data_IF_666985550470
#
_entry.id   IF_666985550470
#
_cell.length_a   1.000
_cell.length_b   1.000
_cell.length_c   1.000
_cell.angle_alpha   90.00
_cell.angle_beta   90.00
_cell.angle_gamma   90.00
#
_symmetry.space_group_name_H-M   'P 1'
#
loop_
_entity.id
_entity.type
_entity.pdbx_description
1 polymer ?
#
# COMPACT_ATOMS: atom_id res chain seq x y z
N UNK A 1 27.46 30.49 15.99
CA UNK A 1 25.95 29.93 16.67
C UNK A 1 25.10 29.99 15.62
N UNK A 2 24.83 31.32 15.33
CA UNK A 2 23.82 31.66 14.12
C UNK A 2 23.76 31.18 13.04
N UNK A 3 25.16 30.86 12.30
CA UNK A 3 25.21 30.18 10.95
C UNK A 3 25.52 28.75 11.34
N UNK A 4 25.74 28.16 12.66
CA UNK A 4 25.20 26.56 12.47
C UNK A 4 24.02 26.08 12.87
N UNK A 5 23.00 27.13 12.79
CA UNK A 5 21.58 26.79 13.06
C UNK A 5 21.23 26.60 14.43
N UNK A 6 21.59 26.94 15.46
CA UNK A 6 21.57 26.78 16.90
C UNK A 6 19.86 27.64 17.25
N UNK A 7 19.24 27.25 17.90
CA UNK A 7 18.40 28.27 18.10
C UNK A 7 18.03 29.28 19.21
N UNK A 8 17.38 30.41 18.59
CA UNK A 8 17.26 31.91 19.28
C UNK A 8 17.63 31.45 20.74
N UNK A 9 16.85 30.53 21.64
CA UNK A 9 16.80 30.17 23.01
C UNK A 9 17.99 29.70 23.41
N UNK A 10 18.90 28.75 22.33
CA UNK A 10 20.26 28.40 22.53
C UNK A 10 21.36 29.79 22.62
N UNK A 11 21.06 30.69 21.69
CA UNK A 11 21.41 31.76 21.51
C UNK A 11 21.65 32.94 23.03
N UNK A 12 20.20 32.95 23.34
CA UNK A 12 20.26 33.88 24.76
C UNK A 12 20.70 33.10 25.78
N UNK A 13 20.72 31.77 25.84
CA UNK A 13 21.21 31.16 27.41
C UNK A 13 22.60 31.68 27.11
N UNK A 14 22.95 31.13 25.46
CA UNK A 14 24.73 31.44 26.10
C UNK A 14 25.00 32.66 26.14
N UNK A 15 24.26 33.59 25.96
CA UNK A 15 24.07 35.38 25.50
C UNK A 15 24.60 35.54 27.13
N UNK A 16 23.27 35.05 28.44
CA UNK A 16 23.34 35.05 30.14
C UNK A 16 24.55 34.89 30.22
N UNK A 17 25.55 33.33 29.79
CA UNK A 17 26.25 32.51 30.10
C UNK A 17 27.90 33.81 29.91
N UNK A 18 27.65 34.39 28.79
CA UNK A 18 28.69 35.23 28.72
C UNK A 18 29.08 36.52 29.35
N UNK A 19 27.78 36.75 29.85
CA UNK A 19 27.52 38.24 30.78
C UNK A 19 27.72 37.51 31.96
N UNK A 20 27.08 36.38 32.43
CA UNK A 20 27.64 36.32 33.95
C UNK A 20 29.37 35.97 34.04
N UNK A 21 30.24 35.73 32.94
CA UNK A 21 31.39 35.73 33.13
C UNK A 21 31.61 36.86 33.33
N UNK A 22 31.12 38.13 32.90
CA UNK A 22 31.73 39.43 32.78
C UNK A 22 32.23 39.66 34.35
N UNK A 23 33.45 39.92 34.81
CA UNK A 23 33.75 40.73 35.81
C UNK A 23 33.69 42.20 36.31
N UNK A 24 33.52 43.31 35.36
CA UNK A 24 33.54 44.03 35.04
C UNK A 24 32.08 44.35 35.54
N UNK A 25 31.21 44.63 37.34
CA UNK A 25 30.09 45.24 37.37
C UNK A 25 29.22 46.22 36.63
N UNK A 26 30.13 47.17 35.80
CA UNK A 26 29.91 48.23 35.24
C UNK A 26 29.37 47.89 34.05
N UNK A 27 29.92 47.36 33.01
CA UNK A 27 30.01 46.09 31.86
C UNK A 27 29.21 45.15 32.12
N UNK A 28 28.22 44.55 32.87
CA UNK A 28 27.73 43.42 33.22
C UNK A 28 26.39 44.01 33.14
N UNK A 29 25.75 45.21 34.13
CA UNK A 29 24.58 45.61 34.12
C UNK A 29 24.44 46.66 32.53
N UNK A 30 25.59 46.82 31.93
CA UNK A 30 25.08 47.46 30.87
C UNK A 30 24.90 46.41 29.78
N UNK A 31 25.63 45.10 30.29
CA UNK A 31 25.51 43.83 29.02
C UNK A 31 24.05 43.42 29.29
N UNK A 32 23.44 43.31 30.64
CA UNK A 32 22.11 42.79 30.73
C UNK A 32 21.18 43.57 30.46
N UNK A 33 20.99 44.57 30.43
CA UNK A 33 20.40 45.99 30.05
C UNK A 33 20.51 45.58 28.42
N UNK A 34 21.51 45.43 28.03
CA UNK A 34 21.09 45.24 26.02
C UNK A 34 20.70 43.71 25.91
N UNK A 35 20.79 43.05 27.13
CA UNK A 35 20.50 41.48 26.13
C UNK A 35 19.17 41.33 26.36
N UNK A 36 18.13 42.25 27.60
CA UNK A 36 16.91 41.98 27.11
C UNK A 36 15.88 42.95 26.35
N UNK A 37 17.06 44.29 25.80
CA UNK A 37 16.17 45.09 24.64
C UNK A 37 16.91 43.98 23.34
N UNK A 38 17.67 43.68 22.87
CA UNK A 38 17.79 42.44 21.86
C UNK A 38 17.09 41.30 21.62
N UNK A 39 16.63 40.73 22.78
CA UNK A 39 15.50 39.70 22.83
C UNK A 39 14.56 40.27 22.37
N UNK A 40 13.94 41.03 23.13
CA UNK A 40 12.68 41.71 22.30
C UNK A 40 13.15 42.45 21.61
N UNK A 41 13.55 42.96 20.70
CA UNK A 41 13.89 42.72 19.85
C UNK A 41 14.00 41.96 17.92
N UNK A 42 14.68 41.10 18.61
CA UNK A 42 15.21 39.72 18.14
C UNK A 42 13.50 38.65 17.95
N UNK A 43 12.95 39.03 18.95
CA UNK A 43 11.41 38.18 19.73
C UNK A 43 10.23 38.92 18.60
N UNK A 44 10.63 40.89 18.22
CA UNK A 44 9.55 40.84 17.53
C UNK A 44 9.67 40.68 15.80
N UNK A 45 11.51 40.91 15.65
CA UNK A 45 11.40 40.38 14.12
C UNK A 45 10.77 39.29 14.17
N UNK A 46 10.88 38.06 15.08
CA UNK A 46 10.20 36.65 14.71
C UNK A 46 8.72 37.02 14.21
N UNK A 47 8.34 37.17 15.32
CA UNK A 47 6.67 37.20 15.17
C UNK A 47 6.29 38.72 13.69
N UNK A 48 6.85 39.12 12.77
CA UNK A 48 6.59 39.52 11.59
C UNK A 48 7.61 38.81 10.53
N UNK A 49 8.21 37.87 11.04
CA UNK A 49 8.80 36.83 9.82
C UNK A 49 7.37 35.65 9.92
N UNK A 50 6.84 35.17 11.30
CA UNK A 50 5.98 34.57 11.20
C UNK A 50 4.79 35.02 10.76
N UNK A 51 4.56 36.20 11.09
CA UNK A 51 3.54 36.81 10.61
C UNK A 51 3.20 37.32 8.81
N UNK A 52 4.55 36.72 7.92
CA UNK A 52 4.72 36.70 6.51
C UNK A 52 5.30 35.60 6.21
N UNK A 53 5.20 34.56 6.45
CA UNK A 53 4.63 32.99 5.55
C UNK A 53 3.45 33.19 5.04
N UNK A 54 3.16 33.95 3.86
CA UNK A 54 1.91 33.97 3.44
C UNK A 54 2.12 32.72 2.30
N UNK A 55 1.27 31.68 2.59
CA UNK A 55 1.12 30.48 1.91
C UNK A 55 0.81 30.37 0.60
N UNK A 56 1.48 30.42 -0.79
CA UNK A 56 1.23 30.73 -1.82
C UNK A 56 0.14 29.70 -2.17
N UNK A 57 -0.49 30.13 -3.19
CA UNK A 57 -1.49 28.73 -4.09
C UNK A 57 -0.40 28.42 -4.84
N UNK A 58 0.29 28.28 -5.26
CA UNK A 58 1.57 27.37 -6.00
C UNK A 58 1.59 26.22 -5.02
N UNK A 59 2.44 26.73 -3.95
CA UNK A 59 2.69 25.53 -2.96
C UNK A 59 1.64 24.86 -2.54
N UNK A 60 0.76 24.96 -2.39
CA UNK A 60 -0.64 24.63 -2.09
C UNK A 60 -1.14 23.14 -3.54
N UNK A 61 -0.79 23.85 -4.63
CA UNK A 61 -1.08 23.23 -5.56
C UNK A 61 -0.30 22.25 -5.68
N UNK A 62 1.02 22.73 -5.40
CA UNK A 62 2.50 21.54 -5.89
C UNK A 62 2.17 20.00 -4.62
N UNK A 63 2.24 21.05 -3.70
CA UNK A 63 2.72 19.75 -2.43
C UNK A 63 0.84 19.05 -1.50
N UNK A 64 0.04 19.71 -2.04
CA UNK A 64 -1.49 19.31 -1.13
C UNK A 64 -2.52 19.29 -1.95
N UNK A 65 -2.70 19.64 -3.08
CA UNK A 65 -3.39 19.08 -4.40
C UNK A 65 -2.97 18.76 -5.52
N UNK A 66 -2.52 17.43 -5.39
CA UNK A 66 -1.62 17.03 -6.83
C UNK A 66 -2.51 15.88 -7.14
N UNK A 67 -3.71 15.69 -6.17
CA UNK A 67 -4.65 14.78 -6.49
C UNK A 67 -6.15 15.41 -7.79
N UNK A 68 -5.60 16.38 -7.50
CA UNK A 68 -6.54 17.12 -8.60
C UNK A 68 -5.86 17.11 -10.01
N UNK A 69 -6.74 16.86 -11.18
CA UNK A 69 -6.68 16.88 -12.40
C UNK A 69 -6.43 18.66 -12.84
N UNK A 70 -6.14 18.68 -14.07
CA UNK A 70 -5.55 20.25 -14.54
C UNK A 70 -6.43 20.85 -14.78
N UNK A 71 -7.70 20.35 -14.90
CA UNK A 71 -8.52 21.25 -15.26
C UNK A 71 -8.87 21.67 -13.88
N UNK A 72 -9.41 21.19 -12.68
CA UNK A 72 -9.57 21.67 -11.91
C UNK A 72 -8.26 22.03 -11.07
N UNK A 73 -7.10 22.43 -11.49
CA UNK A 73 -6.46 23.30 -10.89
C UNK A 73 -6.23 24.49 -11.71
N UNK A 74 -6.52 24.36 -13.15
CA UNK A 74 -6.99 26.19 -13.44
C UNK A 74 -8.07 26.28 -13.06
N UNK A 75 -9.27 25.49 -12.25
CA UNK A 75 -10.65 26.44 -11.47
C UNK A 75 -10.16 26.30 -10.25
N UNK A 76 -8.99 26.11 -9.67
CA UNK A 76 -8.73 26.70 -8.75
C UNK A 76 -8.39 27.82 -8.56
N UNK A 77 -6.99 27.71 -9.40
CA UNK A 77 -6.78 29.59 -10.12
C UNK A 77 -7.46 30.50 -10.13
N UNK A 78 -8.10 29.89 -11.02
CA UNK A 78 -9.43 31.02 -11.47
C UNK A 78 -10.25 31.48 -10.41
N UNK A 79 -10.65 30.40 -9.26
CA UNK A 79 -11.40 30.98 -7.63
C UNK A 79 -10.72 31.65 -7.19
N UNK A 80 -9.33 31.70 -6.47
CA UNK A 80 -8.41 32.39 -6.42
C UNK A 80 -8.20 33.85 -6.58
N UNK A 81 -8.20 34.10 -8.03
CA UNK A 81 -8.00 35.04 -8.76
C UNK A 81 -9.41 36.28 -8.31
N UNK A 82 -10.36 35.42 -8.10
CA UNK A 82 -11.87 36.53 -8.11
C UNK A 82 -12.74 36.04 -6.88
N UNK A 83 -12.39 35.12 -6.41
CA UNK A 83 -13.08 35.03 -4.68
C UNK A 83 -12.01 34.46 -3.58
N UNK A 84 -10.51 34.31 -4.27
CA UNK A 84 -9.43 34.60 -2.94
C UNK A 84 -9.34 33.04 -1.79
N UNK A 85 -8.68 32.92 -1.44
CA UNK A 85 -8.30 31.78 -0.36
C UNK A 85 -9.51 31.11 0.15
N UNK A 86 -10.59 31.50 0.29
CA UNK A 86 -11.57 30.83 0.77
C UNK A 86 -12.86 30.17 0.14
N UNK A 87 -12.66 30.79 -1.11
CA UNK A 87 -13.41 29.86 -2.35
C UNK A 87 -13.05 28.95 -2.70
N UNK A 88 -11.40 28.95 -2.57
CA UNK A 88 -10.76 27.75 -3.07
C UNK A 88 -10.81 26.65 -1.44
N UNK A 89 -10.61 27.22 -1.00
CA UNK A 89 -11.03 26.07 0.53
C UNK A 89 -11.74 25.49 0.27
N UNK A 90 -13.53 26.24 0.14
CA UNK A 90 -14.87 25.67 -0.21
C UNK A 90 -14.82 24.94 -1.14
N UNK A 91 -14.34 25.00 -2.70
CA UNK A 91 -14.47 24.23 -3.63
C UNK A 91 -13.30 22.77 -3.53
N UNK A 92 -12.16 22.91 -3.11
CA UNK A 92 -11.43 21.36 -2.89
C UNK A 92 -11.91 21.07 -1.39
N UNK A 93 -12.71 21.33 -0.53
CA UNK A 93 -13.43 20.79 0.18
C UNK A 93 -14.33 20.10 -0.12
N UNK A 94 -15.18 20.82 -1.08
CA UNK A 94 -16.11 19.69 -1.91
C UNK A 94 -15.79 18.81 -3.08
N UNK A 95 -14.94 19.11 -3.33
CA UNK A 95 -14.11 18.13 -4.22
C UNK A 95 -13.82 17.05 -3.73
N UNK A 96 -13.02 17.09 -2.33
CA UNK A 96 -12.62 15.91 -1.62
C UNK A 96 -13.84 15.06 -1.36
N UNK A 97 -14.95 15.40 -0.80
CA UNK A 97 -15.84 15.19 -0.64
C UNK A 97 -16.70 14.30 -1.29
N UNK A 98 -17.03 14.65 -2.89
CA UNK A 98 -17.50 14.28 -3.70
C UNK A 98 -16.44 13.12 -4.56
N UNK A 99 -15.29 12.92 -4.37
CA UNK A 99 -14.26 12.43 -4.37
C UNK A 99 -14.66 10.72 -3.78
N UNK A 100 -14.07 9.36 -4.63
CA UNK A 100 -14.08 8.57 -4.04
C UNK A 100 -12.55 7.47 -4.52
N UNK A 101 -13.01 6.22 -4.17
CA UNK A 101 -11.70 5.57 -4.03
C UNK A 101 -10.23 5.87 -4.01
N UNK A 102 -9.22 6.00 -4.86
CA UNK A 102 -7.78 6.49 -4.58
C UNK A 102 -7.43 7.70 -4.75
N UNK A 103 -8.62 8.61 -5.28
CA UNK A 103 -8.48 9.64 -5.67
C UNK A 103 -8.65 10.32 -3.99
N UNK A 104 -10.03 9.70 -3.05
CA UNK A 104 -10.04 10.12 -2.06
C UNK A 104 -8.96 10.06 -1.22
N UNK A 105 -8.50 8.55 -1.30
CA UNK A 105 -7.38 8.02 -0.36
C UNK A 105 -6.09 9.13 -0.55
N UNK A 106 -5.83 9.33 -1.71
CA UNK A 106 -4.73 10.32 -1.89
C UNK A 106 -5.38 11.84 -1.60
N UNK A 107 -5.77 12.25 -1.61
CA UNK A 107 -6.43 13.59 -1.49
C UNK A 107 -6.49 13.46 0.30
N UNK A 108 -6.84 12.73 0.94
CA UNK A 108 -7.37 12.35 2.75
C UNK A 108 -5.33 12.73 2.68
N UNK A 109 -4.74 11.76 2.60
CA UNK A 109 -3.25 11.89 2.43
C UNK A 109 -2.81 13.54 2.59
N UNK A 110 -2.87 14.30 1.39
CA UNK A 110 -2.00 15.30 0.89
C UNK A 110 -2.81 16.61 2.12
N UNK A 111 -4.36 16.52 2.01
CA UNK A 111 -4.97 17.19 2.83
C UNK A 111 -4.75 17.08 4.83
N UNK A 112 -4.41 16.09 4.86
CA UNK A 112 -3.80 15.94 6.17
C UNK A 112 -2.36 16.55 6.32
N UNK A 113 -1.07 16.23 5.08
CA UNK A 113 -0.24 17.14 5.72
C UNK A 113 -0.34 18.75 5.56
N UNK A 114 -1.22 19.28 4.57
CA UNK A 114 -1.88 20.56 4.57
C UNK A 114 -2.21 20.96 5.77
N UNK A 115 -2.99 19.84 6.69
CA UNK A 115 -3.92 20.43 8.00
C UNK A 115 -2.45 20.42 9.16
N UNK A 116 -1.44 19.84 8.91
CA UNK A 116 -0.36 19.93 10.02
C UNK A 116 0.53 20.93 9.45
N UNK A 117 0.25 21.72 8.47
CA UNK A 117 1.59 22.77 8.03
C UNK A 117 0.74 23.93 8.53
N UNK A 118 -0.90 23.82 7.88
CA UNK A 118 -1.54 25.05 8.48
C UNK A 118 -2.21 24.99 9.83
N UNK A 119 -2.49 24.02 10.21
CA UNK A 119 -2.68 24.50 12.10
C UNK A 119 -1.77 25.13 12.44
N UNK A 120 -0.26 24.27 12.07
CA UNK A 120 1.25 24.44 12.80
C UNK A 120 0.88 26.17 12.91
N UNK A 121 0.81 26.67 11.56
CA UNK A 121 0.90 28.35 11.55
C UNK A 121 0.57 29.09 12.79
N UNK A 122 -1.12 28.42 12.32
CA UNK A 122 -2.18 29.39 13.64
C UNK A 122 -1.82 28.83 15.06
N UNK A 123 -1.40 27.63 15.49
CA UNK A 123 -1.36 27.50 16.90
C UNK A 123 -0.07 27.62 16.87
N UNK A 124 1.23 28.26 16.27
CA UNK A 124 2.87 28.20 16.59
C UNK A 124 3.41 26.44 16.79
N UNK A 125 4.53 27.07 16.33
CA UNK A 125 5.67 25.59 16.89
C UNK A 125 5.57 25.09 18.13
N UNK A 126 5.66 25.45 19.11
CA UNK A 126 5.49 25.03 20.46
C UNK A 126 4.72 24.63 20.95
N UNK A 127 3.58 25.03 20.11
CA UNK A 127 1.87 24.29 20.76
C UNK A 127 2.14 22.97 19.28
N UNK A 128 2.25 23.19 18.63
CA UNK A 128 2.79 22.16 17.45
C UNK A 128 3.59 21.14 18.19
N UNK A 129 4.43 21.39 18.63
CA UNK A 129 5.52 20.94 19.51
C UNK A 129 4.37 19.60 20.92
N UNK A 130 3.30 20.19 21.26
CA UNK A 130 2.40 19.45 22.31
C UNK A 130 1.87 18.52 21.92
N UNK A 131 1.38 18.64 20.43
CA UNK A 131 0.95 18.19 20.05
C UNK A 131 1.20 16.81 19.32
N UNK A 132 2.56 17.03 19.13
CA UNK A 132 3.39 15.58 18.34
C UNK A 132 4.05 15.08 19.75
N UNK A 133 3.99 15.13 20.94
CA UNK A 133 4.30 14.88 22.09
C UNK A 133 2.88 13.93 22.42
N UNK A 134 1.44 14.60 22.45
CA UNK A 134 0.41 13.78 22.86
C UNK A 134 0.25 12.60 21.77
N UNK A 135 0.76 12.98 20.75
CA UNK A 135 0.45 11.73 19.66
C UNK A 135 1.49 10.86 19.69
N UNK A 136 2.81 11.11 20.19
CA UNK A 136 3.58 9.93 20.58
C UNK A 136 3.73 9.06 21.77
N UNK A 137 2.80 9.87 22.98
CA UNK A 137 2.09 9.34 24.07
C UNK A 137 1.22 7.82 24.13
N UNK A 138 0.35 8.18 22.61
CA UNK A 138 -0.47 7.55 22.31
C UNK A 138 -2.05 8.25 22.48
N UNK A 139 -2.23 9.22 22.35
CA UNK A 139 -3.40 10.22 22.79
C UNK A 139 -4.25 9.62 21.94
N UNK A 140 -5.73 10.01 22.24
CA UNK A 140 -6.59 9.38 20.97
C UNK A 140 -6.60 10.80 19.93
N UNK A 141 -7.01 10.69 18.57
CA UNK A 141 -7.34 11.60 18.21
C UNK A 141 -8.47 12.57 18.49
N UNK A 142 -9.31 12.05 19.03
CA UNK A 142 -10.06 12.73 20.23
C UNK A 142 -9.18 13.60 20.99
N UNK A 143 -8.52 13.59 22.09
CA UNK A 143 -7.45 13.96 22.51
C UNK A 143 -7.12 15.25 21.90
N UNK A 144 -6.15 14.72 20.93
CA UNK A 144 -5.55 15.79 19.86
C UNK A 144 -6.39 16.82 19.55
N UNK A 145 -7.32 16.49 19.11
CA UNK A 145 -8.54 17.63 18.70
C UNK A 145 -8.77 18.64 19.45
N UNK A 146 -8.73 17.76 20.96
CA UNK A 146 -9.70 18.58 21.38
C UNK A 146 -8.68 19.88 22.11
N UNK A 147 -7.28 19.59 22.10
CA UNK A 147 -6.06 20.32 22.46
C UNK A 147 -5.51 21.22 21.68
N UNK A 148 -6.01 21.03 19.92
CA UNK A 148 -6.07 22.08 18.78
C UNK A 148 -6.61 22.57 18.96
N UNK A 149 -8.13 22.51 19.30
CA UNK A 149 -9.18 23.23 19.55
C UNK A 149 -9.03 24.39 21.04
N UNK A 150 -8.77 23.73 21.83
CA UNK A 150 -7.27 24.33 23.23
C UNK A 150 -6.79 25.74 22.81
N UNK A 151 -5.73 25.25 22.22
CA UNK A 151 -4.83 25.89 21.46
C UNK A 151 -5.15 27.49 20.93
N UNK A 152 -6.36 26.72 19.90
CA UNK A 152 -7.11 28.02 19.11
C UNK A 152 -8.02 28.93 19.61
N UNK A 153 -8.56 28.40 20.84
CA UNK A 153 -9.26 29.02 21.86
C UNK A 153 -8.09 30.29 22.20
N UNK A 154 -7.30 29.69 22.75
CA UNK A 154 -6.05 30.99 23.59
C UNK A 154 -5.72 31.87 22.59
N UNK A 155 -5.91 31.66 20.97
CA UNK A 155 -5.37 33.27 19.88
C UNK A 155 -6.26 34.45 20.08
N UNK A 156 -5.81 35.26 20.53
CA UNK A 156 -5.98 36.61 20.67
C UNK A 156 -6.94 37.58 19.67
N UNK A 157 -6.00 36.99 18.45
CA UNK A 157 -6.77 37.82 16.82
C UNK A 157 -8.08 37.29 16.65
N UNK A 158 -9.02 37.37 16.49
CA UNK A 158 -10.11 36.93 16.16
C UNK A 158 -10.15 36.58 14.76
N UNK A 159 -9.77 37.24 13.59
CA UNK A 159 -9.74 36.99 12.46
C UNK A 159 -9.37 36.09 12.26
N UNK A 160 -7.68 35.21 12.99
CA UNK A 160 -6.63 34.15 13.29
C UNK A 160 -7.66 33.18 13.97
N UNK A 161 -8.26 33.60 14.93
CA UNK A 161 -8.71 32.62 15.73
C UNK A 161 -10.08 31.53 14.57
N UNK A 162 -10.96 32.58 14.14
CA UNK A 162 -12.12 32.32 13.10
C UNK A 162 -11.63 31.55 11.93
N UNK A 163 -9.94 31.69 11.65
CA UNK A 163 -9.76 31.39 9.93
C UNK A 163 -8.86 29.63 11.19
N UNK A 164 -8.35 29.72 12.09
CA UNK A 164 -8.30 28.21 12.35
C UNK A 164 -9.07 27.20 13.04
N UNK A 165 -10.07 28.20 13.68
CA UNK A 165 -11.57 26.74 13.88
C UNK A 165 -12.29 26.10 12.83
N UNK A 166 -12.50 26.99 11.35
CA UNK A 166 -12.87 26.75 10.20
C UNK A 166 -11.60 25.59 9.86
N UNK A 167 -10.61 25.44 9.86
CA UNK A 167 -9.31 24.68 9.31
C UNK A 167 -9.68 23.42 11.02
N UNK A 168 -9.79 23.48 11.68
CA UNK A 168 -9.49 22.62 12.64
C UNK A 168 -10.56 21.71 12.34
N UNK A 169 -12.06 22.14 11.95
CA UNK A 169 -13.07 21.29 12.20
C UNK A 169 -12.66 20.51 10.62
N UNK A 170 -12.51 21.36 9.70
CA UNK A 170 -12.15 21.01 8.25
C UNK A 170 -11.13 19.57 8.56
N UNK A 171 -10.14 19.84 9.34
CA UNK A 171 -9.43 18.54 9.54
C UNK A 171 -9.77 17.70 10.56
N UNK A 172 -10.09 17.63 11.11
CA UNK A 172 -11.03 16.56 12.26
C UNK A 172 -11.56 15.78 10.72
N UNK A 173 -12.10 16.61 10.18
CA UNK A 173 -12.92 15.31 9.09
C UNK A 173 -11.93 14.63 8.39
N UNK A 174 -11.06 14.75 7.39
CA UNK A 174 -10.04 14.93 6.97
C UNK A 174 -9.54 14.02 7.96
N UNK A 175 -8.71 13.87 8.79
CA UNK A 175 -8.29 12.77 9.68
C UNK A 175 -9.20 11.57 10.00
N UNK A 176 -10.48 11.96 10.43
CA UNK A 176 -11.42 10.68 10.28
C UNK A 176 -11.69 10.09 9.10
N UNK A 177 -11.53 10.34 7.77
CA UNK A 177 -11.25 9.42 7.11
C UNK A 177 -10.16 9.04 6.41
N UNK A 178 -9.13 9.52 6.66
CA UNK A 178 -7.78 8.60 6.64
C UNK A 178 -7.69 7.77 8.03
N UNK A 179 -8.04 7.46 8.94
CA UNK A 179 -8.64 6.40 9.85
C UNK A 179 -9.22 5.36 9.45
N UNK A 180 -10.44 5.21 8.75
CA UNK A 180 -10.91 4.65 7.87
C UNK A 180 -10.45 3.82 7.00
N UNK A 181 -9.80 4.86 6.26
CA UNK A 181 -8.39 3.97 5.12
C UNK A 181 -7.61 3.11 5.88
N UNK A 182 -7.27 3.59 6.67
CA UNK A 182 -6.30 2.48 8.02
C UNK A 182 -6.66 1.30 8.23
N UNK A 183 -8.30 1.44 8.87
CA UNK A 183 -8.69 0.38 9.77
C UNK A 183 -9.31 -0.88 8.11
N UNK A 184 -9.48 -0.06 7.10
CA UNK A 184 -9.67 -1.05 5.99
C UNK A 184 -9.14 -1.78 5.02
N UNK A 185 -8.00 -1.15 5.04
CA UNK A 185 -6.79 -1.43 3.81
C UNK A 185 -5.53 -1.34 4.80
N UNK A 186 -4.75 -2.56 4.52
CA UNK A 186 -3.69 -2.47 4.47
C UNK A 186 -2.80 -1.81 3.33
N UNK A 187 -2.29 -1.24 3.46
CA UNK A 187 -1.46 0.22 2.26
C UNK A 187 -0.88 -1.06 1.24
N UNK A 188 -1.54 -1.42 0.17
CA UNK A 188 -0.69 -1.77 -0.77
C UNK A 188 0.32 -1.28 -1.70
N UNK A 189 1.29 -1.09 -1.70
CA UNK A 189 2.08 0.12 -2.20
C UNK A 189 2.41 -0.67 -3.60
N UNK A 190 2.59 0.33 -4.53
CA UNK A 190 2.91 -0.34 -5.65
C UNK A 190 4.75 -0.96 -5.63
N UNK A 191 5.34 -0.78 -5.07
CA UNK A 191 6.94 -1.18 -4.61
C UNK A 191 6.36 -2.41 -4.22
N UNK A 192 5.98 -2.22 -2.91
CA UNK A 192 5.43 -4.06 -2.63
C UNK A 192 5.05 -4.71 -4.03
N UNK A 193 4.13 -4.67 -4.71
CA UNK A 193 3.60 -5.48 -5.64
C UNK A 193 4.21 -5.84 -6.69
N UNK A 194 5.60 -4.67 -6.87
CA UNK A 194 6.39 -4.45 -8.00
C UNK A 194 7.66 -5.86 -7.58
N UNK A 195 7.97 -5.84 -6.53
CA UNK A 195 8.47 -7.01 -6.00
C UNK A 195 8.42 -7.93 -5.55
N UNK A 196 7.16 -8.43 -4.72
CA UNK A 196 6.26 -9.50 -4.58
C UNK A 196 5.81 -10.77 -5.59
N UNK A 197 5.11 -9.71 -6.97
CA UNK A 197 4.18 -10.17 -7.93
C UNK A 197 3.91 -9.81 -8.93
N UNK A 198 5.32 -8.66 -9.70
CA UNK A 198 5.34 -8.33 -10.82
C UNK A 198 7.01 -8.51 -11.32
N UNK A 199 7.70 -9.62 -10.40
CA UNK A 199 9.02 -10.14 -10.89
C UNK A 199 9.24 -10.63 -12.16
N UNK A 200 7.92 -11.17 -12.51
CA UNK A 200 8.16 -11.38 -14.35
C UNK A 200 7.77 -10.55 -15.31
N UNK A 201 7.88 -9.34 -14.95
CA UNK A 201 8.04 -8.17 -15.84
C UNK A 201 9.58 -7.56 -16.27
N UNK A 202 9.83 -7.37 -17.14
CA UNK A 202 11.15 -6.49 -17.34
C UNK A 202 11.49 -5.15 -17.00
N UNK A 203 12.43 -4.56 -17.03
CA UNK A 203 12.61 -2.92 -16.42
C UNK A 203 11.49 -2.31 -17.26
N UNK A 204 11.59 -2.08 -18.03
CA UNK A 204 11.06 -1.06 -18.92
C UNK A 204 9.58 -1.36 -18.98
N UNK A 205 9.20 -2.79 -18.59
CA UNK A 205 8.05 -2.86 -17.95
C UNK A 205 7.48 -2.38 -16.55
N UNK A 206 8.32 -2.72 -15.66
CA UNK A 206 8.56 -1.87 -14.71
C UNK A 206 8.54 -0.45 -14.88
N UNK A 207 8.84 0.32 -15.09
CA UNK A 207 9.23 1.80 -15.41
C UNK A 207 7.44 2.25 -15.92
N UNK A 208 6.99 1.62 -17.39
CA UNK A 208 5.96 1.83 -17.91
C UNK A 208 4.67 1.50 -16.49
N UNK A 209 4.56 0.60 -16.01
CA UNK A 209 3.83 0.69 -14.69
C UNK A 209 4.19 2.30 -13.36
N UNK A 210 5.19 2.24 -13.46
CA UNK A 210 5.33 3.07 -12.60
C UNK A 210 4.68 4.31 -12.92
N UNK A 211 4.87 4.80 -14.39
CA UNK A 211 4.41 6.19 -14.74
C UNK A 211 2.76 5.62 -15.28
N UNK A 212 2.38 4.98 -15.71
CA UNK A 212 1.00 4.69 -15.53
C UNK A 212 -0.06 4.72 -14.24
N UNK A 213 0.94 4.56 -13.05
CA UNK A 213 0.28 4.48 -11.57
C UNK A 213 0.37 6.12 -11.38
N UNK A 214 1.15 6.64 -11.67
CA UNK A 214 1.44 8.16 -11.42
C UNK A 214 0.24 8.80 -11.97
N UNK A 215 -0.37 8.85 -13.13
CA UNK A 215 -0.96 9.36 -14.08
C UNK A 215 -2.47 8.86 -14.27
N UNK A 216 -2.82 7.45 -14.18
CA UNK A 216 -3.54 6.55 -14.21
C UNK A 216 -4.13 6.05 -12.80
N UNK A 217 -2.97 5.54 -11.91
CA UNK A 217 -3.56 4.81 -10.72
C UNK A 217 -3.78 3.37 -10.66
N UNK A 218 -4.16 2.70 -9.67
CA UNK A 218 -3.93 1.25 -9.78
C UNK A 218 -4.88 0.57 -10.43
N UNK A 219 -6.14 0.75 -10.99
CA UNK A 219 -6.91 0.23 -12.51
C UNK A 219 -6.36 0.34 -13.91
N UNK A 220 -5.89 1.44 -14.28
CA UNK A 220 -4.82 1.73 -15.33
C UNK A 220 -3.62 0.52 -15.06
N UNK A 221 -3.07 0.34 -14.33
CA UNK A 221 -1.79 -0.51 -13.99
C UNK A 221 -2.46 -1.87 -13.82
N UNK A 222 -3.52 -2.13 -13.39
CA UNK A 222 -4.41 -3.78 -13.44
C UNK A 222 -4.30 -3.83 -14.94
N UNK A 223 -4.92 -3.07 -15.47
CA UNK A 223 -5.20 -3.64 -16.94
C UNK A 223 -4.12 -3.74 -17.64
N UNK A 224 -2.87 -2.80 -17.73
CA UNK A 224 -1.86 -3.24 -18.57
C UNK A 224 -1.18 -4.60 -18.29
N UNK A 225 -1.27 -4.93 -16.49
CA UNK A 225 -0.92 -6.21 -16.17
C UNK A 225 -1.10 -7.05 -16.57
N UNK A 226 -2.60 -7.46 -16.35
CA UNK A 226 -3.65 -8.16 -17.03
C UNK A 226 -3.11 -8.58 -18.94
N UNK A 227 -2.98 -7.23 -19.48
CA UNK A 227 -2.94 -7.62 -20.57
C UNK A 227 -1.73 -7.57 -21.04
N UNK A 228 -0.40 -7.35 -20.52
CA UNK A 228 0.64 -8.68 -20.54
C UNK A 228 0.77 -9.98 -19.90
N UNK A 229 0.04 -10.09 -19.32
CA UNK A 229 -0.16 -11.56 -18.69
C UNK A 229 -0.84 -12.42 -19.71
N UNK A 230 -1.95 -12.09 -20.03
CA UNK A 230 -2.55 -12.54 -21.19
C UNK A 230 -2.02 -12.41 -22.57
N UNK A 231 -0.94 -12.22 -23.23
CA UNK A 231 -0.32 -11.52 -23.92
C UNK A 231 1.12 -12.75 -24.24
N UNK A 232 1.33 -12.82 -22.45
CA UNK A 232 2.72 -13.95 -22.24
C UNK A 232 2.59 -15.18 -22.64
N UNK A 233 3.88 -16.16 -22.78
CA UNK A 233 3.97 -17.36 -23.19
C UNK A 233 4.78 -17.79 -22.40
N UNK A 234 4.55 -19.44 -22.47
CA UNK A 234 6.08 -20.04 -21.68
C UNK A 234 6.35 -19.77 -19.90
N UNK A 235 7.52 -20.29 -19.87
CA UNK A 235 8.18 -19.79 -18.67
C UNK A 235 7.78 -18.30 -18.09
N UNK A 236 7.70 -17.54 -19.10
CA UNK A 236 7.47 -16.20 -18.34
C UNK A 236 5.33 -16.54 -17.69
N UNK A 237 4.99 -16.87 -18.77
CA UNK A 237 3.33 -17.15 -18.00
C UNK A 237 3.52 -18.26 -16.82
N UNK A 238 4.35 -18.83 -16.95
CA UNK A 238 3.92 -20.04 -15.95
C UNK A 238 4.46 -19.06 -14.64
N UNK A 239 5.35 -18.64 -14.75
CA UNK A 239 5.70 -17.33 -13.56
C UNK A 239 4.88 -16.32 -12.90
N UNK A 240 4.27 -15.49 -14.35
CA UNK A 240 2.80 -14.50 -14.08
C UNK A 240 1.78 -15.22 -13.47
N UNK A 241 1.56 -16.10 -13.72
CA UNK A 241 0.52 -17.21 -12.82
C UNK A 241 0.22 -17.46 -11.61
N UNK A 242 2.06 -17.96 -11.46
CA UNK A 242 2.20 -18.30 -9.47
C UNK A 242 2.54 -16.98 -8.97
N UNK A 243 2.84 -15.65 -9.06
CA UNK A 243 2.88 -14.68 -9.15
C UNK A 243 1.56 -13.64 -8.51
N UNK A 244 0.70 -14.25 -9.82
CA UNK A 244 -0.22 -13.22 -9.54
C UNK A 244 -1.16 -14.19 -8.58
N UNK A 245 -1.48 -15.38 -8.84
CA UNK A 245 -1.93 -16.06 -7.81
C UNK A 245 -1.51 -15.61 -6.10
N UNK A 246 -0.56 -15.58 -5.77
CA UNK A 246 -0.05 -15.28 -4.81
C UNK A 246 -0.85 -13.44 -4.65
N UNK A 247 -0.98 -12.87 -5.10
CA UNK A 247 -1.51 -11.39 -5.40
C UNK A 247 -3.12 -11.61 -5.33
N UNK A 248 -3.63 -12.54 -5.81
CA UNK A 248 -5.00 -12.83 -5.65
C UNK A 248 -5.40 -13.24 -4.41
N UNK A 249 -4.70 -14.14 -3.54
CA UNK A 249 -4.61 -14.40 -2.30
C UNK A 249 -4.71 -13.03 -1.56
N UNK A 250 -3.32 -12.51 -1.48
CA UNK A 250 -3.64 -10.96 -0.51
C UNK A 250 -4.44 -9.82 -0.93
N UNK A 251 -4.75 -9.13 -2.34
CA UNK A 251 -5.75 -8.77 -2.43
C UNK A 251 -7.50 -9.26 -2.39
N UNK A 252 -7.86 -10.39 -2.44
CA UNK A 252 -9.15 -10.92 -2.20
C UNK A 252 -9.20 -11.18 -0.46
N UNK A 253 -8.13 -11.51 0.16
CA UNK A 253 -8.06 -11.25 1.42
C UNK A 253 -8.77 -10.04 1.94
N UNK A 254 -8.27 -8.47 1.82
CA UNK A 254 -8.56 -7.61 1.89
C UNK A 254 -9.52 -7.12 1.77
N UNK A 255 -10.71 -7.41 0.76
CA UNK A 255 -11.69 -7.10 0.33
C UNK A 255 -12.93 -8.05 1.25
N UNK A 256 -12.76 -8.98 1.08
CA UNK A 256 -13.35 -10.11 1.88
C UNK A 256 -13.05 -9.91 3.48
N UNK A 257 -12.17 -9.49 4.37
CA UNK A 257 -11.91 -9.50 5.68
C UNK A 257 -11.61 -10.47 6.00
N UNK A 258 -10.17 -10.37 7.30
CA UNK A 258 -9.90 -11.41 7.71
C UNK A 258 -10.31 -12.81 8.01
N UNK A 259 -11.57 -12.58 8.36
CA UNK A 259 -12.40 -14.20 9.18
C UNK A 259 -12.76 -14.95 7.95
N UNK A 260 -13.51 -14.03 6.16
CA UNK A 260 -13.82 -15.46 5.28
C UNK A 260 -12.55 -15.88 4.70
N UNK A 261 -11.51 -14.37 4.87
CA UNK A 261 -9.88 -15.29 4.37
C UNK A 261 -9.92 -16.98 5.07
N UNK A 262 -10.00 -16.63 6.41
CA UNK A 262 -9.55 -18.38 6.99
C UNK A 262 -10.50 -18.71 6.57
N UNK A 263 -12.03 -18.48 6.49
CA UNK A 263 -13.13 -19.84 6.16
C UNK A 263 -12.52 -20.28 4.42
N UNK A 264 -12.47 -19.60 3.57
CA UNK A 264 -11.85 -20.35 2.07
C UNK A 264 -10.43 -20.74 2.26
N UNK A 265 -9.11 -20.67 3.20
CA UNK A 265 -8.36 -21.43 3.26
C UNK A 265 -8.61 -22.46 4.04
N UNK A 266 -9.46 -22.77 4.62
CA UNK A 266 -9.86 -24.10 5.41
C UNK A 266 -10.78 -24.70 4.08
N UNK A 267 -11.55 -24.52 3.71
CA UNK A 267 -12.00 -24.86 2.37
C UNK A 267 -10.43 -25.73 1.80
N UNK A 268 -9.84 -24.81 1.38
CA UNK A 268 -8.75 -25.28 0.66
C UNK A 268 -7.71 -26.32 1.05
N UNK A 269 -8.21 -25.97 2.27
CA UNK A 269 -7.17 -27.20 3.62
C UNK A 269 -8.24 -28.76 3.38
N UNK A 270 -9.19 -28.38 3.27
CA UNK A 270 -10.02 -29.54 2.90
C UNK A 270 -10.92 -30.21 1.64
N UNK A 271 -10.12 -29.92 0.48
CA UNK A 271 -10.01 -30.01 -0.77
C UNK A 271 -10.82 -29.50 -1.54
N UNK A 272 -11.73 -28.40 -1.31
CA UNK A 272 -12.49 -28.22 -2.24
C UNK A 272 -11.90 -27.59 -2.95
N UNK A 273 -12.40 -27.56 -4.61
CA UNK A 273 -11.98 -27.18 -5.61
C UNK A 273 -12.02 -25.42 -5.38
N UNK A 274 -11.33 -25.36 -7.03
CA UNK A 274 -10.97 -24.00 -7.28
C UNK A 274 -12.55 -23.13 -7.47
N UNK A 275 -12.90 -24.30 -7.95
CA UNK A 275 -14.57 -23.43 -8.17
C UNK A 275 -16.02 -23.61 -7.23
N UNK A 276 -15.33 -24.24 -6.31
CA UNK A 276 -16.42 -23.99 -4.71
C UNK A 276 -15.25 -22.85 -4.18
N UNK A 277 -14.13 -22.35 -4.18
CA UNK A 277 -13.84 -21.55 -3.26
C UNK A 277 -14.12 -19.97 -4.29
N UNK A 278 -13.88 -20.37 -6.09
CA UNK A 278 -14.34 -19.12 -6.23
C UNK A 278 -15.40 -18.47 -5.90
N UNK A 279 -16.67 -19.78 -5.85
CA UNK A 279 -17.87 -19.40 -5.34
C UNK A 279 -18.02 -18.40 -4.42
N UNK A 280 -17.62 -19.44 -3.09
CA UNK A 280 -17.71 -18.49 -2.02
C UNK A 280 -16.85 -17.38 -1.93
N UNK A 281 -15.95 -16.90 -2.64
CA UNK A 281 -15.40 -15.44 -3.11
C UNK A 281 -16.38 -14.47 -3.26
N UNK A 282 -17.21 -14.72 -4.19
CA UNK A 282 -18.44 -14.21 -5.11
C UNK A 282 -19.31 -14.26 -4.01
N UNK A 283 -19.69 -15.26 -3.14
CA UNK A 283 -20.47 -15.22 -1.88
C UNK A 283 -20.22 -13.64 -0.54
N UNK A 284 -19.34 -13.65 -0.79
CA UNK A 284 -18.45 -12.83 0.32
C UNK A 284 -18.41 -11.32 -0.45
N UNK A 285 -18.25 -11.41 -1.47
CA UNK A 285 -18.12 -9.84 -2.60
C UNK A 285 -19.72 -9.72 -2.30
N UNK A 286 -20.64 -10.58 -2.16
CA UNK A 286 -22.32 -10.37 -2.80
C UNK A 286 -22.50 -9.32 -1.08
N UNK A 287 -22.16 -9.53 -0.28
CA UNK A 287 -22.38 -9.33 0.81
C UNK A 287 -21.36 -8.26 1.45
N UNK A 288 -21.00 -7.50 0.40
CA UNK A 288 -20.04 -6.19 0.59
C UNK A 288 -21.00 -4.91 0.89
N UNK A 289 -21.63 -3.92 1.71
CA UNK A 289 -22.58 -2.91 1.56
C UNK A 289 -21.89 -1.34 0.65
N UNK A 290 -20.75 -1.53 0.52
CA UNK A 290 -20.10 -0.55 -0.52
C UNK A 290 -19.75 -0.92 -1.62
N UNK A 291 -20.87 -0.04 -2.81
CA UNK A 291 -20.84 -0.38 -4.21
C UNK A 291 -19.75 -0.28 -4.92
N UNK A 292 -18.93 0.44 -4.30
CA UNK A 292 -17.42 0.80 -5.04
C UNK A 292 -16.51 -0.71 -4.84
N UNK A 293 -16.32 -0.50 -3.33
CA UNK A 293 -15.41 -1.95 -2.83
C UNK A 293 -16.00 -3.23 -3.46
N UNK A 294 -17.24 -3.36 -3.41
CA UNK A 294 -18.34 -4.64 -4.33
C UNK A 294 -17.58 -4.24 -5.60
N UNK A 295 -17.79 -3.49 -5.98
CA UNK A 295 -17.65 -3.85 -7.96
C UNK A 295 -15.75 -3.94 -8.16
N UNK A 296 -15.23 -3.17 -7.32
CA UNK A 296 -13.69 -3.52 -7.21
C UNK A 296 -13.40 -5.10 -6.77
N UNK A 297 -13.76 -5.49 -6.29
CA UNK A 297 -13.65 -7.06 -5.55
C UNK A 297 -14.24 -8.03 -6.51
N UNK A 298 -15.50 -7.79 -7.09
CA UNK A 298 -16.40 -8.24 -8.32
C UNK A 298 -15.25 -8.76 -9.51
N UNK A 299 -14.35 -7.34 -10.19
CA UNK A 299 -13.61 -7.24 -11.47
C UNK A 299 -12.10 -8.09 -10.53
N UNK A 300 -11.88 -8.16 -9.13
CA UNK A 300 -10.37 -8.65 -8.75
C UNK A 300 -11.19 -10.18 -8.79
N UNK A 301 -12.22 -11.14 -8.59
CA UNK A 301 -12.13 -12.09 -8.64
C UNK A 301 -12.36 -12.50 -9.34
N UNK A 302 -13.29 -11.94 -10.77
CA UNK A 302 -13.29 -12.65 -12.27
C UNK A 302 -11.47 -12.74 -12.92
N UNK A 303 -11.20 -11.99 -12.46
CA UNK A 303 -9.50 -12.08 -13.30
C UNK A 303 -8.76 -13.13 -12.40
N UNK A 304 -8.91 -13.26 -11.16
CA UNK A 304 -7.95 -14.38 -9.81
C UNK A 304 -8.77 -15.44 -10.60
N UNK A 305 -10.11 -16.05 -11.16
CA UNK A 305 -10.53 -16.93 -11.38
C UNK A 305 -10.43 -17.32 -12.94
N UNK A 306 -9.78 -16.34 -13.37
CA UNK A 306 -9.13 -16.60 -14.94
C UNK A 306 -7.39 -17.00 -14.47
N UNK A 307 -7.11 -16.69 -13.47
CA UNK A 307 -5.47 -16.97 -12.87
C UNK A 307 -5.40 -18.04 -12.60
N UNK A 308 -6.20 -18.71 -11.44
CA UNK A 308 -5.90 -20.10 -11.35
C UNK A 308 -6.02 -20.86 -12.05
N UNK A 309 -7.49 -20.77 -12.99
CA UNK A 309 -7.44 -21.76 -14.11
C UNK A 309 -6.10 -21.97 -15.21
N UNK A 310 -5.36 -21.20 -15.07
CA UNK A 310 -3.97 -20.94 -16.17
C UNK A 310 -2.61 -21.67 -15.69
N UNK A 311 -2.79 -21.79 -13.97
CA UNK A 311 -1.91 -22.12 -12.92
C UNK A 311 -1.72 -23.61 -12.83
N UNK A 312 -3.07 -24.47 -13.29
CA UNK A 312 -4.04 -25.38 -13.03
C UNK A 312 -3.17 -25.97 -14.56
N UNK A 313 -3.20 -25.27 -15.55
CA UNK A 313 -2.78 -26.20 -16.95
C UNK A 313 -1.05 -26.31 -16.41
N UNK A 314 -0.41 -25.63 -15.96
CA UNK A 314 0.89 -25.28 -16.12
C UNK A 314 1.19 -26.66 -15.05
N UNK A 315 0.81 -26.56 -13.93
CA UNK A 315 0.74 -27.92 -12.84
C UNK A 315 0.59 -29.03 -13.86
N UNK A 316 -0.68 -28.99 -14.51
CA UNK A 316 -1.16 -30.94 -15.15
C UNK A 316 0.36 -30.81 -16.18
N UNK A 317 0.23 -29.91 -17.15
CA UNK A 317 1.52 -30.01 -17.66
C UNK A 317 3.28 -30.48 -17.27
N UNK A 318 3.49 -29.72 -16.56
CA UNK A 318 4.69 -30.39 -15.75
C UNK A 318 4.74 -31.80 -14.84
N UNK A 319 3.10 -31.82 -14.48
CA UNK A 319 3.32 -33.37 -14.15
C UNK A 319 3.41 -34.57 -14.85
N UNK A 320 2.84 -33.84 -16.67
CA UNK A 320 2.67 -34.85 -17.46
C UNK A 320 4.17 -35.33 -18.04
N UNK A 321 4.68 -33.90 -18.21
CA UNK A 321 5.95 -34.05 -18.42
C UNK A 321 6.86 -34.86 -17.35
N UNK A 322 6.88 -34.80 -15.89
CA UNK A 322 7.86 -35.75 -15.20
C UNK A 322 7.01 -37.34 -15.75
N UNK A 323 5.78 -36.93 -15.54
CA UNK A 323 5.55 -38.60 -15.77
C UNK A 323 6.10 -39.37 -16.98
N UNK A 324 5.98 -38.47 -18.10
CA UNK A 324 6.72 -39.28 -19.54
C UNK A 324 7.96 -39.73 -19.28
N UNK A 325 8.68 -38.17 -18.89
CA UNK A 325 10.41 -38.84 -18.56
C UNK A 325 10.74 -39.72 -17.55
N UNK A 326 9.60 -39.96 -16.62
CA UNK A 326 9.78 -41.49 -15.67
C UNK A 326 9.53 -42.26 -16.34
N UNK A 327 8.02 -42.37 -17.44
CA UNK A 327 7.87 -43.67 -17.97
C UNK A 327 8.87 -43.95 -19.26
N UNK A 328 9.22 -43.07 -19.94
CA UNK A 328 10.43 -43.56 -21.00
C UNK A 328 11.93 -43.85 -20.05
N UNK A 329 12.04 -43.65 -18.81
CA UNK A 329 13.43 -43.80 -18.24
C UNK A 329 13.68 -45.29 -17.50
N UNK A 330 12.30 -45.41 -16.50
CA UNK A 330 12.15 -45.95 -15.48
C UNK A 330 10.92 -47.13 -15.89
N UNK A 331 10.60 -47.14 -17.17
CA UNK A 331 9.26 -47.87 -17.40
C UNK A 331 9.49 -48.69 -18.56
N UNK A 332 10.34 -48.73 -19.31
CA UNK A 332 10.46 -49.15 -20.97
C UNK A 332 10.56 -50.41 -20.95
N UNK A 333 10.05 -50.82 -20.17
CA UNK A 333 9.65 -52.65 -19.82
C UNK A 333 7.96 -52.50 -19.79
N UNK A 334 7.28 -51.78 -20.00
CA UNK A 334 5.72 -51.76 -20.00
C UNK A 334 5.74 -51.83 -21.39
N UNK A 335 4.68 -52.20 -22.31
CA UNK A 335 4.36 -52.04 -23.59
C UNK A 335 3.65 -50.77 -23.70
N UNK A 336 2.92 -50.26 -24.76
CA UNK A 336 2.09 -49.24 -25.37
C UNK A 336 0.93 -49.08 -24.42
N UNK A 337 0.08 -50.19 -24.12
CA UNK A 337 -1.08 -50.42 -24.07
C UNK A 337 -1.04 -50.23 -22.31
N UNK A 338 -0.15 -50.82 -21.77
CA UNK A 338 0.55 -50.18 -20.33
C UNK A 338 0.76 -49.45 -20.19
N UNK A 339 1.43 -48.51 -20.69
CA UNK A 339 1.87 -47.11 -20.69
C UNK A 339 0.61 -46.22 -20.73
N UNK A 340 -0.20 -46.72 -22.10
CA UNK A 340 -1.39 -45.42 -21.55
C UNK A 340 -2.29 -45.91 -20.76
N UNK A 341 -2.58 -46.87 -19.89
CA UNK A 341 -2.83 -46.80 -18.84
C UNK A 341 -2.68 -46.19 -17.50
N UNK A 342 -1.77 -46.75 -17.61
CA UNK A 342 -0.58 -45.51 -16.82
C UNK A 342 -0.88 -43.73 -16.70
N UNK A 343 -0.73 -43.29 -18.11
CA UNK A 343 -0.81 -41.97 -17.96
C UNK A 343 -2.74 -41.58 -17.77
N UNK A 344 -3.31 -42.77 -17.92
CA UNK A 344 -5.08 -42.24 -17.76
C UNK A 344 -5.31 -42.53 -16.02
N UNK A 345 -4.45 -43.25 -15.61
CA UNK A 345 -4.34 -43.78 -14.08
C UNK A 345 -3.88 -42.32 -12.99
N UNK A 346 -3.14 -41.93 -13.67
CA UNK A 346 -1.77 -40.82 -13.19
C UNK A 346 -2.74 -39.15 -13.93
N UNK A 347 -3.97 -39.42 -14.35
CA UNK A 347 -4.99 -38.27 -14.30
C UNK A 347 -6.14 -38.28 -14.01
N UNK A 348 -6.05 -39.31 -13.04
CA UNK A 348 -7.87 -39.58 -12.64
C UNK A 348 -7.46 -40.25 -10.82
N UNK A 349 -6.57 -40.80 -11.11
CA UNK A 349 -6.42 -41.21 -9.39
C UNK A 349 -4.75 -41.57 -8.82
N UNK A 350 -3.91 -40.65 -9.19
CA UNK A 350 -2.90 -40.21 -8.86
C UNK A 350 -1.85 -40.91 -8.56
N UNK A 351 -0.90 -40.27 -7.93
CA UNK A 351 0.78 -41.11 -8.36
C UNK A 351 0.69 -42.84 -7.25
N UNK A 352 -0.22 -42.74 -6.18
CA UNK A 352 -0.25 -44.40 -5.42
C UNK A 352 -0.80 -45.15 -6.23
N UNK A 353 -1.73 -44.37 -7.02
CA UNK A 353 -2.77 -45.87 -7.67
C UNK A 353 -1.77 -46.15 -9.25
N UNK A 354 -0.88 -45.41 -9.69
CA UNK A 354 -0.04 -44.98 -10.89
C UNK A 354 1.59 -46.46 -9.93
N UNK A 355 1.52 -46.34 -9.04
CA UNK A 355 2.52 -47.34 -8.07
C UNK A 355 1.45 -48.42 -7.88
N UNK A 356 0.89 -48.86 -7.13
CA UNK A 356 -0.28 -50.13 -7.36
C UNK A 356 0.00 -50.81 -8.64
N UNK A 357 -0.57 -49.90 -9.53
CA UNK A 357 -0.52 -51.10 -11.02
C UNK A 357 0.30 -51.64 -11.56
N UNK A 358 1.68 -50.31 -11.14
CA UNK A 358 2.63 -50.79 -12.05
C UNK A 358 3.55 -52.38 -11.23
N UNK A 359 3.28 -51.91 -9.46
CA UNK A 359 3.54 -53.17 -9.21
C UNK A 359 3.11 -54.44 -8.87
N UNK A 360 1.32 -54.17 -9.78
CA UNK A 360 0.63 -55.44 -9.95
C UNK A 360 1.40 -56.13 -11.36
N UNK A 361 1.80 -55.60 -12.44
CA UNK A 361 2.19 -56.08 -13.47
C UNK A 361 3.84 -56.61 -13.05
N UNK A 362 4.28 -56.24 -12.70
CA UNK A 362 5.99 -56.46 -12.16
C UNK A 362 5.40 -57.38 -11.48
N UNK A 363 4.69 -58.27 -10.79
CA UNK A 363 4.71 -58.66 -9.67
C UNK A 363 4.12 -60.34 -10.72
N UNK A 364 3.15 -59.59 -11.56
CA UNK A 364 2.92 -60.72 -12.69
C UNK A 364 3.60 -60.84 -13.69
N UNK A 365 5.16 -60.28 -14.07
CA UNK A 365 6.02 -59.99 -15.05
C UNK A 365 6.92 -61.49 -15.15
N UNK A 366 7.58 -62.14 -15.79
CA UNK A 366 7.97 -63.55 -15.77
C UNK A 366 9.30 -62.87 -16.51
N UNK A 367 10.87 -63.86 -17.15
CA UNK A 367 11.62 -64.03 -17.82
C UNK A 367 12.19 -62.13 -17.60
N UNK A 368 12.91 -62.16 -19.07
CA UNK A 368 13.50 -61.22 -19.65
C UNK A 368 12.83 -59.32 -19.02
N UNK A 369 11.58 -59.71 -19.16
CA UNK A 369 10.45 -58.39 -18.78
C UNK A 369 10.94 -58.21 -16.90
N UNK A 370 10.62 -59.42 -16.40
CA UNK A 370 10.92 -58.91 -14.83
C UNK A 370 12.24 -58.61 -14.26
N UNK A 371 13.68 -59.35 -15.31
CA UNK A 371 14.73 -58.45 -15.02
C UNK A 371 14.84 -57.40 -15.16
N UNK A 372 14.64 -56.88 -16.66
CA UNK A 372 14.51 -55.91 -17.10
C UNK A 372 13.49 -54.42 -15.92
N UNK A 373 12.50 -55.12 -15.63
CA UNK A 373 11.30 -54.07 -14.56
C UNK A 373 12.67 -53.80 -13.52
N UNK A 374 12.93 -54.84 -12.83
CA UNK A 374 13.53 -55.10 -11.24
C UNK A 374 14.87 -53.74 -11.81
N UNK A 375 15.50 -53.66 -12.32
CA UNK A 375 16.73 -52.94 -12.63
C UNK A 375 16.18 -51.35 -12.90
N UNK A 376 15.10 -51.18 -13.61
CA UNK A 376 14.60 -50.23 -14.01
C UNK A 376 14.56 -49.26 -12.68
N UNK A 377 13.07 -50.03 -12.16
CA UNK A 377 12.51 -50.26 -10.58
C UNK A 377 13.21 -49.28 -9.44
N UNK A 378 14.47 -50.23 -9.54
CA UNK A 378 15.78 -49.72 -8.36
C UNK A 378 16.36 -48.66 -8.91
N UNK A 379 16.46 -48.51 -10.44
CA UNK A 379 17.24 -47.16 -10.59
C UNK A 379 16.25 -46.01 -10.25
N UNK A 380 14.75 -46.17 -10.19
CA UNK A 380 13.90 -44.90 -10.34
C UNK A 380 14.09 -44.95 -8.25
N UNK A 381 14.06 -45.98 -7.99
CA UNK A 381 14.09 -45.58 -6.48
C UNK A 381 15.17 -45.34 -5.28
N UNK A 382 16.51 -45.21 -5.98
CA UNK A 382 17.29 -44.40 -6.16
C UNK A 382 17.75 -43.16 -6.15
N UNK A 383 16.67 -42.54 -7.20
CA UNK A 383 16.09 -41.37 -7.86
C UNK A 383 15.45 -40.86 -6.98
N UNK A 384 14.63 -41.10 -6.21
CA UNK A 384 13.63 -40.38 -5.49
C UNK A 384 13.71 -40.67 -3.93
N UNK A 385 15.21 -41.19 -3.00
CA UNK A 385 15.28 -41.01 -2.20
C UNK A 385 16.79 -40.29 -2.17
#
# INVERSE_FOLDING_TARGET
MKESGASNDDIAAKINEFIAAISDEAKKAKAEKAAVVCRKIYGVARRFRRDHHEHKLEEAMEKYLTWLNDDQKAEVKKIYETGGREEVYKKVMAWFEGASGDVKEKAAVELKAACKHYIKDYIGDENAGKIKELKESGASDQDISAKVMEFIAAISDGEKKAKAEKAAVACKKIYGVTRRFRRDHHEHKLEEAMEKYLTWLNDDQKAEVKKIYETGGREEVYKKVMAWFEGASGDVKEKAAVELKAACKHYIKDYVGKENAEKLKEMKESGASDQDISGKVMEFIAAISDGEKKAKAEKAAVACKKIYGVAKRFRRDHHEHKLEEAMEQYLTWLNDDQKAEVKKIYETGGREEVYKKVMAWFEGASGDVKEKAAVELKAACKHYI
#
